data_IF_739255646626
#
_entry.id   IF_739255646626
#
_cell.length_a   1.000
_cell.length_b   1.000
_cell.length_c   1.000
_cell.angle_alpha   90.00
_cell.angle_beta   90.00
_cell.angle_gamma   90.00
#
_symmetry.space_group_name_H-M   'P 1'
#
loop_
_entity.id
_entity.type
_entity.pdbx_description
1 polymer ?
#
# COMPACT_ATOMS: atom_id res chain seq x y z
N UNK A 1 -12.88 -3.74 -17.89
CA UNK A 1 -12.72 -5.13 -18.21
C UNK A 1 -13.37 -6.41 -16.70
N UNK A 2 -14.55 -6.18 -16.87
CA UNK A 2 -15.07 -6.07 -15.09
C UNK A 2 -15.65 -7.37 -14.85
N UNK A 3 -15.33 -7.54 -13.15
CA UNK A 3 -15.72 -9.11 -12.61
C UNK A 3 -16.94 -9.24 -13.02
N UNK A 4 -17.43 -9.45 -13.52
CA UNK A 4 -19.27 -9.49 -14.18
C UNK A 4 -18.49 -10.57 -15.16
N UNK A 5 -17.80 -10.50 -16.10
CA UNK A 5 -17.14 -11.01 -17.26
C UNK A 5 -16.82 -12.73 -16.32
N UNK A 6 -16.17 -12.39 -15.88
CA UNK A 6 -15.58 -13.85 -15.04
C UNK A 6 -16.70 -14.41 -14.33
N UNK A 7 -17.87 -13.84 -13.65
CA UNK A 7 -18.68 -14.05 -13.01
C UNK A 7 -19.78 -15.07 -14.21
N UNK A 8 -19.86 -14.31 -15.37
CA UNK A 8 -20.74 -14.94 -16.16
C UNK A 8 -20.13 -15.92 -17.19
N UNK A 9 -18.65 -16.04 -17.28
CA UNK A 9 -18.37 -17.20 -17.82
C UNK A 9 -18.66 -18.29 -16.79
N UNK A 10 -18.08 -18.40 -15.49
CA UNK A 10 -18.41 -19.26 -14.29
C UNK A 10 -19.89 -19.33 -14.75
N UNK A 11 -20.72 -18.55 -14.40
CA UNK A 11 -22.39 -18.88 -14.23
C UNK A 11 -23.04 -19.41 -16.11
N UNK A 12 -22.28 -19.24 -16.73
CA UNK A 12 -22.37 -19.22 -18.40
C UNK A 12 -22.27 -21.13 -18.52
N UNK A 13 -21.18 -21.82 -18.63
CA UNK A 13 -20.31 -22.47 -18.13
C UNK A 13 -21.41 -23.34 -17.45
N UNK A 14 -21.35 -23.06 -16.34
CA UNK A 14 -22.00 -24.07 -15.35
C UNK A 14 -24.14 -24.64 -16.24
N UNK A 15 -24.21 -23.61 -17.00
CA UNK A 15 -25.75 -24.24 -17.74
C UNK A 15 -25.66 -24.68 -18.92
N UNK A 16 -24.26 -25.60 -19.84
CA UNK A 16 -24.04 -25.90 -20.58
C UNK A 16 -22.64 -27.15 -20.59
N UNK A 17 -23.21 -28.58 -20.21
CA UNK A 17 -22.21 -29.52 -20.42
C UNK A 17 -21.24 -29.89 -19.17
N UNK A 18 -20.90 -30.97 -18.80
CA UNK A 18 -20.55 -30.84 -17.50
C UNK A 18 -19.08 -31.51 -17.62
N UNK A 19 -17.94 -31.39 -18.63
CA UNK A 19 -16.52 -31.99 -18.53
C UNK A 19 -15.71 -30.90 -19.04
N UNK A 20 -15.42 -29.27 -19.42
CA UNK A 20 -14.74 -28.68 -20.06
C UNK A 20 -14.71 -27.12 -19.01
N UNK A 21 -14.59 -27.25 -18.17
CA UNK A 21 -13.77 -26.21 -17.17
C UNK A 21 -12.33 -26.37 -17.85
N UNK A 22 -12.16 -25.05 -18.15
CA UNK A 22 -10.81 -24.82 -19.12
C UNK A 22 -10.18 -24.15 -18.01
N UNK A 23 -9.75 -24.80 -16.80
CA UNK A 23 -9.00 -24.92 -15.49
C UNK A 23 -7.60 -23.58 -15.82
N UNK A 24 -7.37 -23.95 -17.18
CA UNK A 24 -6.12 -23.54 -17.50
C UNK A 24 -6.18 -21.86 -17.64
N UNK A 25 -7.67 -21.29 -18.30
CA UNK A 25 -8.02 -20.37 -18.71
C UNK A 25 -8.06 -19.40 -17.20
N UNK A 26 -8.82 -20.45 -16.59
CA UNK A 26 -9.42 -19.54 -14.94
C UNK A 26 -8.01 -19.10 -14.41
N UNK A 27 -6.97 -20.50 -14.39
CA UNK A 27 -5.61 -20.20 -13.82
C UNK A 27 -4.77 -19.16 -14.18
N UNK A 28 -5.30 -19.08 -15.66
CA UNK A 28 -3.88 -17.86 -16.31
C UNK A 28 -4.35 -16.79 -16.19
N UNK A 29 -5.41 -16.79 -15.64
CA UNK A 29 -6.22 -15.36 -15.10
C UNK A 29 -6.32 -15.06 -13.67
N UNK A 30 -6.44 -15.26 -13.09
CA UNK A 30 -5.78 -15.57 -11.34
C UNK A 30 -4.18 -15.36 -11.51
N UNK A 31 -3.49 -16.03 -12.30
CA UNK A 31 -1.97 -15.67 -12.45
C UNK A 31 -1.74 -14.06 -12.68
N UNK A 32 -2.31 -13.47 -13.58
CA UNK A 32 -2.48 -12.01 -14.07
C UNK A 32 -3.07 -11.17 -13.47
N UNK A 33 -4.28 -11.57 -12.45
CA UNK A 33 -4.23 -10.37 -11.44
C UNK A 33 -3.26 -10.55 -10.74
N UNK A 34 -2.96 -11.50 -10.06
CA UNK A 34 -1.72 -11.84 -9.27
C UNK A 34 -0.32 -11.10 -9.64
N UNK A 35 -0.52 -11.11 -10.94
CA UNK A 35 0.89 -11.08 -11.36
C UNK A 35 0.83 -8.85 -11.21
N UNK A 36 -0.70 -8.50 -11.76
CA UNK A 36 -0.76 -6.87 -11.54
C UNK A 36 -0.26 -6.66 -10.59
N UNK A 37 -1.43 -7.09 -9.33
CA UNK A 37 -1.40 -6.79 -7.85
C UNK A 37 0.01 -6.82 -7.02
N UNK A 38 1.02 -7.25 -7.69
CA UNK A 38 2.69 -7.73 -7.07
C UNK A 38 3.13 -6.67 -8.16
N UNK A 39 2.74 -6.46 -9.07
CA UNK A 39 3.37 -5.14 -9.40
C UNK A 39 3.04 -3.69 -9.33
N UNK A 40 1.71 -3.89 -8.76
CA UNK A 40 1.39 -2.28 -7.93
C UNK A 40 1.76 -2.50 -6.60
N UNK A 41 1.93 -3.59 -6.06
CA UNK A 41 2.47 -3.78 -4.34
C UNK A 41 4.10 -3.21 -4.57
N UNK A 42 4.75 -3.61 -5.59
CA UNK A 42 5.92 -3.45 -5.90
C UNK A 42 6.42 -1.63 -6.23
N UNK A 43 6.07 -1.64 -7.15
CA UNK A 43 5.96 -0.25 -7.37
C UNK A 43 5.47 0.90 -6.05
N UNK A 44 4.06 0.66 -5.86
CA UNK A 44 4.04 1.15 -4.38
C UNK A 44 5.07 1.37 -3.26
N UNK A 45 5.09 0.09 -2.92
CA UNK A 45 6.51 -0.11 -1.90
C UNK A 45 7.74 0.95 -2.21
N UNK A 46 8.52 0.66 -3.52
CA UNK A 46 9.45 1.25 -3.75
C UNK A 46 9.52 2.97 -3.76
N UNK A 47 7.81 3.30 -4.27
CA UNK A 47 7.17 4.81 -4.02
C UNK A 47 7.67 5.28 -2.95
N UNK A 48 7.09 4.64 -1.85
CA UNK A 48 6.98 5.15 -0.97
C UNK A 48 8.78 5.16 0.13
N UNK A 49 9.62 3.85 -0.13
CA UNK A 49 11.16 3.97 0.30
C UNK A 49 11.49 5.16 -0.19
N UNK A 50 11.54 5.72 -1.90
CA UNK A 50 11.77 6.62 -2.29
C UNK A 50 11.64 7.82 -1.78
N UNK A 51 10.32 8.18 -1.33
CA UNK A 51 9.44 9.66 -1.00
C UNK A 51 10.17 9.50 0.38
N UNK A 52 9.73 8.54 1.31
CA UNK A 52 10.36 8.64 2.38
C UNK A 52 11.95 8.84 2.75
N UNK A 53 12.52 8.43 1.77
CA UNK A 53 14.37 8.58 2.09
C UNK A 53 14.17 10.37 1.44
N UNK A 54 14.26 10.39 0.61
CA UNK A 54 14.50 11.47 -0.22
C UNK A 54 13.89 12.82 0.40
N UNK A 55 12.69 13.13 1.22
CA UNK A 55 12.06 13.96 2.25
C UNK A 55 13.17 13.90 3.43
N UNK A 56 13.09 12.45 3.94
CA UNK A 56 13.99 12.47 5.45
C UNK A 56 15.70 13.50 4.82
N UNK A 57 16.31 12.83 3.94
CA UNK A 57 17.53 13.82 3.65
C UNK A 57 17.39 15.00 3.77
N UNK A 58 16.33 15.32 2.40
CA UNK A 58 16.12 16.79 2.07
C UNK A 58 15.86 17.77 3.58
N UNK A 59 15.21 17.00 4.61
CA UNK A 59 14.74 17.96 5.78
C UNK A 59 15.99 17.87 7.12
N UNK A 60 16.59 16.64 6.95
CA UNK A 60 17.89 17.11 7.41
C UNK A 60 18.96 18.15 7.00
N UNK A 61 19.00 18.24 5.62
CA UNK A 61 19.90 18.78 4.80
C UNK A 61 19.76 20.56 5.18
N UNK A 62 18.21 20.54 5.20
CA UNK A 62 17.49 21.61 5.46
C UNK A 62 17.86 22.35 6.66
N UNK A 63 17.85 21.57 7.92
CA UNK A 63 18.10 21.76 9.18
C UNK A 63 19.07 21.97 9.41
N UNK A 64 20.14 21.41 8.75
CA UNK A 64 21.70 21.58 9.51
C UNK A 64 22.24 22.71 8.88
N UNK A 65 21.94 23.38 7.28
CA UNK A 65 22.22 24.00 7.29
C UNK A 65 21.36 25.74 7.22
N UNK A 66 20.08 25.65 7.77
CA UNK A 66 19.77 27.13 8.79
C UNK A 66 20.09 27.20 10.07
N UNK A 67 20.56 28.25 9.79
CA UNK A 67 21.16 29.16 10.77
C UNK A 67 20.39 28.81 12.43
N UNK A 68 19.04 28.14 12.57
CA UNK A 68 18.23 27.88 13.69
C UNK A 68 18.05 26.62 13.31
N UNK A 69 18.77 25.53 14.30
CA UNK A 69 18.73 24.19 13.91
C UNK A 69 17.47 23.78 14.98
N UNK A 70 16.21 23.44 14.64
CA UNK A 70 14.88 22.58 15.09
C UNK A 70 15.17 21.32 15.58
N UNK A 71 15.01 21.02 16.67
CA UNK A 71 14.88 19.38 17.40
C UNK A 71 13.49 18.86 16.67
N UNK A 72 12.50 19.73 16.56
CA UNK A 72 11.57 18.35 16.11
C UNK A 72 11.06 17.90 14.38
N UNK A 73 12.28 19.04 13.70
CA UNK A 73 12.74 18.86 12.31
C UNK A 73 13.77 17.58 12.10
N UNK A 74 14.56 17.44 13.12
CA UNK A 74 15.46 16.78 13.39
C UNK A 74 14.66 14.98 14.10
N UNK A 75 13.25 15.38 14.63
CA UNK A 75 12.53 14.33 15.09
C UNK A 75 12.01 13.74 13.86
N UNK A 76 11.39 14.77 12.79
CA UNK A 76 10.94 14.39 11.77
C UNK A 76 11.05 13.42 10.71
N UNK A 77 12.79 13.93 10.65
CA UNK A 77 13.64 13.16 9.55
C UNK A 77 13.92 12.02 10.02
N UNK A 78 14.25 11.65 11.27
CA UNK A 78 14.96 10.20 11.96
C UNK A 78 13.39 9.79 11.90
N UNK A 79 11.97 9.83 12.04
CA UNK A 79 10.65 9.74 11.69
C UNK A 79 10.69 9.36 10.20
N UNK A 80 10.98 9.89 9.60
CA UNK A 80 10.83 9.25 7.68
C UNK A 80 11.99 8.16 7.74
N UNK A 81 13.00 8.58 8.45
CA UNK A 81 13.73 7.08 8.22
C UNK A 81 13.26 5.59 8.77
N UNK A 82 12.78 5.73 10.20
CA UNK A 82 12.27 4.69 10.43
C UNK A 82 11.42 4.02 9.54
N UNK A 83 10.42 5.35 9.04
CA UNK A 83 8.99 4.80 8.41
C UNK A 83 9.83 4.04 7.08
N UNK A 84 10.52 4.50 6.33
CA UNK A 84 11.06 3.81 5.10
C UNK A 84 11.49 2.45 5.44
N UNK A 85 12.28 2.49 7.09
CA UNK A 85 13.23 1.24 7.14
C UNK A 85 12.09 0.02 7.34
N UNK A 86 10.60 0.32 8.45
CA UNK A 86 9.35 -0.44 8.66
C UNK A 86 9.01 -0.96 7.67
N UNK A 87 8.91 -0.08 6.05
CA UNK A 87 8.60 -0.41 4.96
C UNK A 87 9.66 -1.75 4.26
N UNK A 88 10.81 -1.75 4.25
CA UNK A 88 11.68 -2.16 3.66
C UNK A 88 11.74 -3.84 4.57
N UNK A 89 11.70 -3.49 5.85
CA UNK A 89 11.92 -5.16 6.40
C UNK A 89 9.97 -5.97 6.24
N UNK A 90 8.86 -4.85 5.94
CA UNK A 90 7.69 -5.54 5.49
C UNK A 90 8.10 -5.85 4.46
N UNK A 91 8.93 -5.39 3.19
CA UNK A 91 9.27 -5.78 1.73
C UNK A 91 9.98 -7.23 1.69
N UNK A 92 11.03 -7.58 3.03
CA UNK A 92 11.76 -8.05 3.49
C UNK A 92 10.88 -9.44 3.12
N UNK A 93 9.88 -9.12 4.72
CA UNK A 93 9.01 -10.65 5.42
C UNK A 93 8.33 -10.69 4.17
N UNK A 94 7.72 -10.17 3.30
CA UNK A 94 6.79 -10.43 2.36
C UNK A 94 7.38 -11.48 1.23
N UNK A 95 8.74 -10.87 0.44
CA UNK A 95 9.70 -11.92 -0.03
C UNK A 95 10.24 -13.29 0.51
N UNK A 96 10.71 -13.14 1.97
CA UNK A 96 10.52 -14.59 2.60
C UNK A 96 9.13 -15.12 2.54
N UNK A 97 7.58 -15.05 3.21
CA UNK A 97 6.92 -15.63 2.92
C UNK A 97 6.52 -16.19 1.44
N UNK A 98 6.99 -15.43 0.43
CA UNK A 98 6.57 -15.98 -0.82
C UNK A 98 7.27 -17.64 -1.29
N UNK A 99 8.27 -18.09 -0.49
CA UNK A 99 8.80 -19.07 -0.32
C UNK A 99 7.75 -20.04 0.12
N UNK A 100 7.54 -20.04 1.27
CA UNK A 100 6.35 -20.79 1.70
C UNK A 100 5.38 -21.69 1.44
N UNK A 101 4.79 -20.83 0.63
CA UNK A 101 3.66 -20.96 -0.14
C UNK A 101 3.71 -22.19 -1.24
N UNK A 102 3.24 -23.49 -1.37
CA UNK A 102 3.19 -24.42 -2.28
C UNK A 102 3.00 -23.74 -3.73
N UNK A 103 3.21 -24.34 -5.32
CA UNK A 103 2.91 -23.64 -6.43
C UNK A 103 1.47 -24.09 -7.09
N UNK A 104 0.75 -24.47 -5.94
CA UNK A 104 -0.70 -25.13 -6.40
C UNK A 104 -1.74 -24.19 -6.34
N UNK A 105 -2.66 -24.09 -7.23
CA UNK A 105 -3.39 -22.94 -7.67
C UNK A 105 -4.11 -22.54 -5.91
N UNK A 106 -4.62 -23.45 -4.68
CA UNK A 106 -4.89 -22.99 -3.68
C UNK A 106 -3.93 -22.08 -2.79
N UNK A 107 -2.81 -22.57 -2.96
CA UNK A 107 -1.02 -22.01 -2.40
C UNK A 107 -1.07 -20.50 -3.20
N UNK A 108 -1.02 -20.24 -4.65
CA UNK A 108 -1.37 -19.03 -5.20
C UNK A 108 -1.95 -18.23 -4.64
N UNK A 109 -3.39 -18.54 -4.58
CA UNK A 109 -4.29 -17.87 -3.83
C UNK A 109 -4.22 -17.61 -2.37
N UNK A 110 -3.97 -18.47 -1.72
CA UNK A 110 -3.34 -17.32 -0.05
C UNK A 110 -2.45 -16.76 -0.26
N UNK A 111 -1.04 -17.58 -0.97
CA UNK A 111 -0.13 -16.11 -1.18
C UNK A 111 -0.67 -14.85 -2.03
N UNK A 112 -1.74 -14.57 -2.85
CA UNK A 112 -2.30 -13.35 -3.16
C UNK A 112 -3.35 -12.58 -1.96
N UNK A 113 -4.11 -13.39 -1.21
CA UNK A 113 -4.39 -13.19 -0.31
C UNK A 113 -3.73 -12.37 1.16
N UNK A 114 -2.68 -13.23 1.25
CA UNK A 114 -1.56 -12.95 1.76
C UNK A 114 -0.88 -11.15 1.48
N UNK A 115 -0.69 -11.01 0.17
CA UNK A 115 -0.50 -9.93 -0.19
C UNK A 115 -1.37 -8.62 -0.31
N UNK A 116 -2.55 -8.81 -0.35
CA UNK A 116 -3.71 -8.25 -0.16
C UNK A 116 -4.02 -7.66 1.14
N UNK A 117 -3.79 -8.17 2.22
CA UNK A 117 -4.12 -8.06 3.66
C UNK A 117 -2.76 -7.56 4.01
N UNK A 118 -1.48 -7.38 3.17
CA UNK A 118 -0.29 -6.98 3.52
C UNK A 118 -0.70 -5.33 3.30
N UNK A 119 -0.81 -4.90 2.27
CA UNK A 119 -1.63 -3.74 1.07
C UNK A 119 -2.42 -2.98 2.53
N UNK A 120 -3.54 -3.64 2.96
CA UNK A 120 -4.44 -2.40 3.44
C UNK A 120 -3.62 -2.62 4.84
N UNK A 121 -3.23 -3.34 4.83
CA UNK A 121 -1.96 -3.19 6.76
C UNK A 121 -1.28 -2.02 6.45
N UNK A 122 -0.29 -2.05 5.54
CA UNK A 122 0.61 -0.73 4.58
C UNK A 122 -0.20 0.03 4.75
N UNK A 123 -1.15 0.74 3.84
CA UNK A 123 -1.97 1.53 3.91
C UNK A 123 -3.01 2.19 5.31
N UNK A 124 -2.88 1.23 6.32
CA UNK A 124 -3.90 1.73 7.07
C UNK A 124 -2.05 2.44 8.06
N UNK A 125 -1.61 1.67 8.00
CA UNK A 125 -0.34 2.19 8.40
C UNK A 125 -0.19 3.89 8.24
N UNK A 126 0.38 3.84 6.87
CA UNK A 126 0.79 5.29 5.76
C UNK A 126 -0.58 5.89 6.91
N UNK A 127 -1.87 5.92 6.76
CA UNK A 127 -2.80 6.61 6.95
C UNK A 127 -3.02 7.27 8.66
N UNK A 128 -2.55 6.42 9.20
CA UNK A 128 -2.03 6.91 10.92
C UNK A 128 -0.75 7.61 10.80
N UNK A 129 0.06 7.26 10.12
CA UNK A 129 1.27 8.04 9.97
C UNK A 129 1.51 9.99 9.49
N UNK A 130 0.07 9.95 8.46
CA UNK A 130 -0.08 11.60 8.12
C UNK A 130 -0.41 11.93 9.54
N UNK A 131 -0.74 11.70 10.64
CA UNK A 131 -1.13 12.47 11.98
C UNK A 131 0.35 12.16 12.88
N UNK A 132 1.00 11.51 12.65
CA UNK A 132 2.44 11.83 13.70
C UNK A 132 3.71 12.83 12.68
N UNK A 133 3.23 12.47 11.67
CA UNK A 133 4.43 14.01 10.66
C UNK A 133 3.37 15.15 11.18
N UNK A 134 2.24 15.27 10.60
CA UNK A 134 1.38 16.31 10.65
C UNK A 134 1.70 17.35 12.17
N UNK A 135 1.83 16.65 13.44
CA UNK A 135 1.98 16.69 14.55
C UNK A 135 3.40 17.67 14.84
N UNK A 136 4.44 16.92 14.62
CA UNK A 136 6.13 17.18 13.99
C UNK A 136 5.92 18.22 13.42
N UNK A 137 5.44 18.71 12.41
CA UNK A 137 5.25 19.59 11.06
C UNK A 137 4.73 20.65 11.74
N UNK A 138 3.64 20.79 12.41
CA UNK A 138 2.85 21.79 12.95
C UNK A 138 4.40 22.38 14.40
N UNK A 139 4.25 21.29 15.19
CA UNK A 139 5.61 21.48 16.39
C UNK A 139 6.77 22.32 15.93
N UNK A 140 7.10 22.19 14.40
CA UNK A 140 8.48 22.33 13.91
C UNK A 140 8.17 23.58 13.56
N UNK A 141 6.92 24.12 12.90
CA UNK A 141 6.73 25.04 12.46
C UNK A 141 6.17 26.28 13.92
N UNK A 142 5.64 25.94 14.45
CA UNK A 142 5.65 26.20 16.03
C UNK A 142 6.81 27.38 16.38
N UNK A 143 8.17 26.32 16.65
CA UNK A 143 9.19 26.84 17.17
C UNK A 143 10.02 28.27 15.93
N UNK A 144 9.35 27.62 14.71
CA UNK A 144 10.09 28.64 13.58
C UNK A 144 9.28 29.78 13.34
N UNK A 145 10.21 30.92 13.34
CA UNK A 145 9.46 32.15 13.34
C UNK A 145 8.70 32.03 11.82
N UNK A 146 8.10 31.21 11.11
CA UNK A 146 7.46 30.99 10.04
C UNK A 146 6.19 32.13 10.20
N UNK A 147 5.91 32.36 9.00
CA UNK A 147 4.44 33.15 8.99
C UNK A 147 3.07 32.12 9.20
N UNK A 148 2.48 32.73 9.34
CA UNK A 148 0.80 31.74 9.93
C UNK A 148 0.35 31.00 8.23
N UNK A 149 0.54 31.95 7.52
CA UNK A 149 -0.01 31.38 6.06
C UNK A 149 0.53 30.19 5.78
N UNK A 150 2.18 29.79 6.00
CA UNK A 150 3.20 28.42 5.88
C UNK A 150 1.84 27.46 7.03
N UNK A 151 1.09 27.64 8.16
CA UNK A 151 0.97 26.58 8.86
C UNK A 151 -0.49 26.00 8.07
N UNK A 152 -1.51 27.40 7.27
CA UNK A 152 -2.32 26.82 6.81
C UNK A 152 -2.21 26.12 5.87
N UNK A 153 -1.22 26.48 5.21
CA UNK A 153 -0.56 25.85 3.67
C UNK A 153 -0.60 23.84 3.79
N UNK A 154 0.41 23.91 4.90
CA UNK A 154 0.43 22.94 5.56
C UNK A 154 -0.51 21.50 5.89
N UNK A 155 -1.32 21.98 6.50
CA UNK A 155 -3.01 21.63 6.99
C UNK A 155 -3.53 21.38 5.96
N UNK A 156 -3.71 22.08 4.48
CA UNK A 156 -4.29 21.99 3.63
C UNK A 156 -3.72 21.07 3.02
N UNK A 157 -2.43 20.79 2.88
CA UNK A 157 -1.81 19.57 2.38
C UNK A 157 -1.91 18.25 2.70
N UNK A 158 -1.82 18.45 4.37
CA UNK A 158 -2.25 17.33 5.24
C UNK A 158 -3.65 16.79 4.82
N UNK A 159 -5.01 17.61 4.59
CA UNK A 159 -5.56 16.94 4.76
C UNK A 159 -6.26 16.74 3.14
N UNK A 160 -5.26 17.06 2.29
CA UNK A 160 -5.49 16.38 0.77
C UNK A 160 -4.64 14.99 0.44
N UNK A 161 -3.68 15.12 1.23
CA UNK A 161 -2.59 13.51 1.63
C UNK A 161 -3.44 12.50 2.22
N UNK A 162 -4.83 13.23 3.04
CA UNK A 162 -5.22 11.95 3.90
C UNK A 162 -6.53 11.88 3.16
N UNK A 163 -7.19 12.55 2.51
CA UNK A 163 -8.21 12.67 0.96
C UNK A 163 -7.90 11.28 0.44
N UNK A 164 -6.11 11.77 -0.82
CA UNK A 164 -5.70 10.45 -1.50
C UNK A 164 -5.48 9.47 -0.40
N UNK A 165 -4.60 9.38 0.95
CA UNK A 165 -4.13 7.97 1.21
C UNK A 165 -6.18 7.09 1.45
N UNK A 166 -7.16 7.48 2.24
CA UNK A 166 -8.24 7.23 1.45
C UNK A 166 -8.59 6.72 0.55
N UNK A 167 -8.83 6.93 -0.68
CA UNK A 167 -9.16 6.29 -1.74
C UNK A 167 -8.37 5.64 -1.81
N UNK A 168 -6.70 5.40 -1.81
CA UNK A 168 -6.17 4.45 -2.09
C UNK A 168 -6.06 3.33 -1.29
N UNK A 169 -6.45 3.60 0.36
CA UNK A 169 -7.17 2.43 0.83
C UNK A 169 -8.82 1.74 0.53
N UNK A 170 -9.46 2.22 -0.11
CA UNK A 170 -10.38 2.10 -0.61
C UNK A 170 -10.38 0.79 -2.05
N UNK A 171 -9.23 1.31 -2.86
CA UNK A 171 -8.95 0.52 -4.10
C UNK A 171 -8.24 -1.20 -3.22
N UNK A 172 -7.45 -1.14 -2.22
CA UNK A 172 -7.15 -2.12 -1.60
C UNK A 172 -8.12 -3.25 -1.02
N UNK A 173 -9.00 -2.12 -0.57
CA UNK A 173 -10.33 -3.30 -0.08
C UNK A 173 -10.75 -3.91 -0.90
N UNK A 174 -11.35 -3.05 -2.01
CA UNK A 174 -11.76 -3.83 -2.79
C UNK A 174 -11.59 -5.16 -3.70
N UNK A 175 -10.01 -4.80 -3.72
CA UNK A 175 -9.11 -6.15 -4.58
C UNK A 175 -9.09 -6.97 -3.68
N UNK A 176 -8.81 -6.80 -2.35
CA UNK A 176 -9.03 -7.97 -1.24
C UNK A 176 -10.47 -8.87 -1.50
N UNK A 177 -11.23 -8.00 -1.02
CA UNK A 177 -12.89 -8.10 -1.23
C UNK A 177 -13.23 -9.70 -2.75
N UNK A 178 -12.33 -9.24 -3.53
CA UNK A 178 -12.75 -9.90 -4.98
C UNK A 178 -11.53 -10.98 -4.76
N UNK A 179 -10.13 -10.74 -4.01
CA UNK A 179 -9.52 -12.38 -3.79
C UNK A 179 -10.39 -13.40 -2.76
N UNK A 180 -11.19 -12.96 -1.89
CA UNK A 180 -12.08 -13.14 -0.99
C UNK A 180 -12.63 -14.26 -1.65
N UNK A 181 -13.58 -13.23 -2.52
CA UNK A 181 -15.32 -14.22 -3.31
C UNK A 181 -14.32 -14.71 -4.23
N UNK A 182 -13.41 -15.44 -4.94
CA UNK A 182 -12.78 -16.28 -5.63
C UNK A 182 -12.31 -17.75 -4.73
N UNK A 183 -11.96 -17.68 -3.60
CA UNK A 183 -11.63 -18.77 -2.24
C UNK A 183 -12.59 -19.15 -2.12
N UNK A 184 -13.72 -17.85 -1.79
CA UNK A 184 -15.05 -18.74 -1.30
C UNK A 184 -15.68 -19.64 -2.34
N UNK A 185 -15.77 -18.97 -3.59
CA UNK A 185 -15.96 -19.88 -4.81
C UNK A 185 -15.53 -21.35 -5.07
N UNK A 186 -14.34 -21.83 -4.52
CA UNK A 186 -13.58 -22.85 -4.93
C UNK A 186 -13.84 -23.42 -3.84
N UNK A 187 -14.22 -23.03 -3.08
CA UNK A 187 -14.45 -24.02 -1.72
C UNK A 187 -15.78 -24.31 -1.32
N UNK A 188 -16.68 -23.60 -2.28
CA UNK A 188 -17.90 -24.23 -2.61
C UNK A 188 -18.33 -25.40 -3.91
#
# INVERSE_FOLDING_TARGET
MEFEEVQNIWSAQNKQMPYNIDTAELHRRILSKKAKALRITNFTEWLIIMVWLGAGIFTLWTNTTSARQNFFIYCLSAWMFVVALLVVIGRVRRRAASRQFDRSVQGELQYGLAVADYQVRLSQLMRWNIFVIGGLILFGLWEGEKPWWTSVGVVLFLLGAWYASGFENRIYRRQKRRLEELRDLLNA
#
